data_IF_343519401043
#
_entry.id   IF_343519401043
#
_cell.length_a   1.000
_cell.length_b   1.000
_cell.length_c   1.000
_cell.angle_alpha   90.00
_cell.angle_beta   90.00
_cell.angle_gamma   90.00
#
_symmetry.space_group_name_H-M   'P 1'
#
loop_
_entity.id
_entity.type
_entity.pdbx_description
1 polymer ?
#
# COMPACT_ATOMS: atom_id res chain seq x y z
N UNK A 1 -29.42 0.32 5.42
CA UNK A 1 -28.28 -0.55 5.40
C UNK A 1 -27.52 0.26 4.07
N UNK A 2 -26.38 1.09 4.21
CA UNK A 2 -25.88 1.87 2.97
C UNK A 2 -25.15 0.21 2.68
N UNK A 3 -24.68 -0.16 1.37
CA UNK A 3 -24.27 -0.91 0.36
C UNK A 3 -22.99 0.15 0.51
N UNK A 4 -21.94 -0.32 1.73
CA UNK A 4 -20.56 -0.15 1.51
C UNK A 4 -19.64 -0.87 0.31
N UNK A 5 -20.50 0.24 -1.17
CA UNK A 5 -20.17 -0.15 -2.69
C UNK A 5 -17.85 -0.22 -2.33
N UNK A 6 -17.61 -1.70 -2.49
CA UNK A 6 -16.24 -1.67 -2.68
C UNK A 6 -16.02 -1.08 -3.35
N UNK A 7 -14.51 0.17 -2.89
CA UNK A 7 -14.13 0.52 -3.54
C UNK A 7 -13.19 0.13 -4.18
N UNK A 8 -12.48 -0.02 -5.50
CA UNK A 8 -11.74 -0.92 -6.15
C UNK A 8 -10.38 0.15 -5.75
N UNK A 9 -9.77 -1.26 -5.55
CA UNK A 9 -8.63 -0.77 -5.13
C UNK A 9 -7.53 -0.89 -6.15
N UNK A 10 -7.72 0.18 -7.21
CA UNK A 10 -7.12 0.13 -8.48
C UNK A 10 -6.18 1.33 -8.20
N UNK A 11 -5.19 1.12 -9.15
CA UNK A 11 -4.21 2.50 -9.16
C UNK A 11 -4.24 3.33 -9.43
N UNK A 12 -3.74 4.53 -9.01
CA UNK A 12 -3.88 5.70 -9.34
C UNK A 12 -2.86 6.08 -10.56
N UNK A 13 -3.56 6.86 -11.90
CA UNK A 13 -1.97 6.81 -12.72
C UNK A 13 -1.17 7.36 -11.69
N UNK A 14 -0.29 7.93 -11.27
CA UNK A 14 0.75 8.44 -11.30
C UNK A 14 1.66 8.82 -11.85
N UNK A 15 2.40 10.57 -11.92
CA UNK A 15 2.87 10.82 -13.44
C UNK A 15 4.55 10.06 -13.56
N UNK A 16 4.39 9.12 -12.59
CA UNK A 16 6.12 8.58 -12.51
C UNK A 16 5.80 7.07 -12.86
N UNK A 17 6.27 6.11 -14.32
CA UNK A 17 6.12 4.76 -14.43
C UNK A 17 6.28 3.52 -13.37
N UNK A 18 7.21 4.32 -12.37
CA UNK A 18 7.64 3.42 -11.19
C UNK A 18 6.95 3.17 -10.06
N UNK A 19 5.55 4.33 -9.80
CA UNK A 19 4.98 4.51 -9.13
C UNK A 19 3.29 4.06 -8.97
N UNK A 20 2.76 3.60 -8.49
CA UNK A 20 1.09 3.29 -8.14
C UNK A 20 1.24 3.44 -6.82
N UNK A 21 -0.21 4.50 -6.78
CA UNK A 21 -1.04 4.75 -5.22
C UNK A 21 -2.16 4.03 -5.50
N UNK A 22 -2.27 3.50 -4.70
CA UNK A 22 -3.55 2.72 -4.40
C UNK A 22 -4.51 3.04 -2.73
N UNK A 23 -5.87 3.92 -3.39
CA UNK A 23 -6.55 4.46 -2.67
C UNK A 23 -7.18 3.36 -1.56
N UNK A 24 -7.74 3.55 -0.26
CA UNK A 24 -7.93 2.74 0.52
C UNK A 24 -9.52 3.61 0.94
N UNK A 25 -10.39 2.91 1.35
CA UNK A 25 -11.81 3.58 2.03
C UNK A 25 -12.15 4.05 3.45
N UNK A 26 -10.73 3.66 4.31
CA UNK A 26 -9.89 3.51 5.57
C UNK A 26 -8.64 4.48 5.78
N UNK A 27 -8.19 5.11 6.99
CA UNK A 27 -7.24 5.65 6.95
C UNK A 27 -6.50 4.72 7.53
N UNK A 28 -5.15 4.37 6.90
CA UNK A 28 -4.08 3.57 6.81
C UNK A 28 -3.39 4.45 8.52
N UNK A 29 -3.04 5.81 7.95
CA UNK A 29 -2.59 6.60 9.38
C UNK A 29 -3.51 7.45 9.61
N UNK A 30 -3.31 8.26 11.04
CA UNK A 30 -3.74 9.05 11.30
C UNK A 30 -3.50 10.34 10.53
N UNK A 31 -2.14 10.78 10.47
CA UNK A 31 -1.67 12.29 10.22
C UNK A 31 -0.20 11.82 9.39
N UNK A 32 -0.09 12.46 8.40
CA UNK A 32 1.61 12.86 7.76
C UNK A 32 1.82 11.81 6.79
N UNK A 33 2.61 11.41 6.72
CA UNK A 33 3.15 10.43 5.80
C UNK A 33 4.55 9.76 6.57
N UNK A 34 4.57 8.42 5.69
CA UNK A 34 5.47 7.08 6.85
C UNK A 34 6.55 6.56 5.52
N UNK A 35 7.36 6.53 5.31
CA UNK A 35 8.49 5.93 4.36
C UNK A 35 9.39 4.31 4.75
N UNK A 36 8.49 4.05 3.97
CA UNK A 36 9.25 2.54 4.74
C UNK A 36 10.54 2.23 3.13
N UNK A 37 12.09 1.98 3.20
CA UNK A 37 12.21 1.01 2.07
C UNK A 37 13.06 -0.42 2.13
N UNK A 38 12.48 -0.78 3.00
CA UNK A 38 13.08 -2.07 3.23
C UNK A 38 11.80 -2.94 4.05
N UNK A 39 11.81 -4.24 4.03
CA UNK A 39 11.31 -5.03 5.46
C UNK A 39 11.36 -4.91 6.62
N UNK A 40 13.13 -4.76 6.89
CA UNK A 40 13.61 -4.76 8.13
C UNK A 40 13.25 -3.74 8.92
N UNK A 41 12.66 -2.22 7.72
CA UNK A 41 12.41 -1.16 8.26
C UNK A 41 11.02 -1.00 8.60
N UNK A 42 10.42 -2.10 8.01
CA UNK A 42 8.96 -2.07 8.24
C UNK A 42 8.56 -3.20 9.41
N UNK A 43 9.51 -3.92 10.36
CA UNK A 43 9.56 -5.03 11.30
C UNK A 43 8.24 -4.72 12.11
N UNK A 44 7.90 -3.52 12.66
CA UNK A 44 6.83 -3.39 13.34
C UNK A 44 5.41 -2.93 12.64
N UNK A 45 5.37 -3.25 11.12
CA UNK A 45 4.04 -2.93 10.77
C UNK A 45 3.55 -4.15 9.72
N UNK A 46 3.01 -5.18 9.82
CA UNK A 46 2.94 -6.53 9.30
C UNK A 46 2.44 -6.31 8.23
N UNK A 47 1.54 -5.53 7.53
CA UNK A 47 0.57 -5.06 6.10
C UNK A 47 2.05 -4.65 5.24
N UNK A 48 2.98 -3.45 5.82
CA UNK A 48 4.21 -3.18 4.78
C UNK A 48 5.13 -4.13 4.95
N UNK A 49 5.38 -4.57 6.15
CA UNK A 49 6.29 -6.06 5.50
C UNK A 49 6.53 -7.23 4.83
N UNK A 50 4.22 -7.24 4.80
CA UNK A 50 4.42 -8.11 3.68
C UNK A 50 4.02 -7.20 2.34
N UNK A 51 3.75 -5.99 2.06
CA UNK A 51 4.14 -5.45 0.61
C UNK A 51 5.51 -5.38 -0.01
N UNK A 52 6.16 -5.60 1.07
CA UNK A 52 7.87 -5.91 0.59
C UNK A 52 8.00 -7.52 0.42
N UNK A 53 7.43 -8.91 0.63
CA UNK A 53 7.39 -9.73 0.12
C UNK A 53 6.76 -9.62 -1.50
N UNK A 54 6.74 -8.85 -2.18
CA UNK A 54 6.01 -8.99 -3.35
C UNK A 54 7.69 -8.72 -4.27
N UNK A 55 7.48 -9.59 -5.09
CA UNK A 55 8.73 -9.16 -5.56
C UNK A 55 8.68 -7.74 -6.73
N UNK A 56 9.41 -7.23 -6.84
CA UNK A 56 9.88 -5.70 -7.50
C UNK A 56 9.45 -4.93 -6.40
N UNK A 57 8.82 -4.98 -4.80
CA UNK A 57 8.12 -3.73 -4.47
C UNK A 57 9.56 -3.15 -3.79
N UNK A 58 10.35 -1.92 -3.78
CA UNK A 58 11.32 -1.38 -3.49
C UNK A 58 11.19 -0.14 -2.28
N UNK A 59 9.46 0.70 -2.57
CA UNK A 59 9.61 1.45 -1.30
C UNK A 59 8.00 1.61 -1.53
N UNK A 60 7.73 1.39 0.15
CA UNK A 60 6.64 1.65 0.13
C UNK A 60 6.22 2.93 1.46
N UNK A 61 5.31 3.94 0.78
CA UNK A 61 4.41 5.13 1.63
C UNK A 61 3.47 4.56 2.14
N UNK A 62 3.15 5.26 3.27
CA UNK A 62 2.14 5.57 3.82
C UNK A 62 1.47 6.92 4.09
N UNK A 63 0.50 7.04 3.34
CA UNK A 63 -0.62 8.04 3.81
C UNK A 63 -1.91 8.05 4.10
N UNK A 64 -2.75 9.30 5.03
CA UNK A 64 -3.55 8.84 5.50
C UNK A 64 -5.15 8.09 4.88
N UNK A 65 -5.15 8.20 3.67
CA UNK A 65 -6.28 6.66 3.12
C UNK A 65 -5.46 6.01 1.78
N UNK A 66 -4.01 6.11 1.71
CA UNK A 66 -3.52 5.59 0.79
C UNK A 66 -2.28 5.03 0.92
N UNK A 67 -1.67 3.90 0.12
CA UNK A 67 -0.63 3.50 0.01
C UNK A 67 0.30 3.51 -1.37
N UNK A 68 1.27 3.80 -1.39
CA UNK A 68 1.81 3.96 -2.41
C UNK A 68 3.10 3.20 -2.60
N UNK A 69 3.15 2.26 -3.95
CA UNK A 69 4.34 1.27 -4.11
C UNK A 69 5.75 2.01 -5.09
N UNK A 70 6.53 2.07 -4.75
CA UNK A 70 7.56 2.04 -5.94
C UNK A 70 7.89 0.83 -6.01
N UNK A 71 8.25 0.40 -7.59
CA UNK A 71 8.56 -0.54 -8.14
C UNK A 71 9.62 -0.65 -8.53
N UNK A 72 11.01 -1.89 -8.65
CA UNK A 72 11.74 -2.14 -9.46
C UNK A 72 11.47 -1.92 -10.93
N UNK A 73 12.18 -0.96 -11.87
CA UNK A 73 12.34 -0.96 -13.21
C UNK A 73 11.59 -2.22 -14.20
N UNK A 74 12.22 -3.59 -13.98
CA UNK A 74 12.13 -4.59 -14.83
C UNK A 74 10.93 -5.69 -14.18
N UNK A 75 10.23 -5.03 -12.99
CA UNK A 75 9.09 -6.15 -13.16
C UNK A 75 7.59 -4.84 -13.05
N UNK A 76 6.79 -5.57 -13.72
CA UNK A 76 5.41 -5.45 -14.00
C UNK A 76 4.42 -5.01 -13.42
N UNK A 77 3.98 -4.00 -13.49
CA UNK A 77 2.42 -3.20 -12.48
C UNK A 77 1.75 -4.63 -12.83
N UNK A 78 1.80 -5.02 -13.67
CA UNK A 78 0.92 -6.25 -13.83
C UNK A 78 1.04 -7.00 -13.03
N UNK A 79 2.67 -7.87 -12.79
CA UNK A 79 2.72 -9.03 -11.69
C UNK A 79 2.45 -8.31 -10.25
N UNK A 80 2.66 -7.04 -9.68
CA UNK A 80 2.60 -6.44 -8.64
C UNK A 80 0.92 -6.19 -8.22
N UNK A 81 0.45 -5.78 -9.27
CA UNK A 81 -1.28 -5.35 -8.59
C UNK A 81 -1.87 -6.30 -7.82
N UNK A 82 -2.41 -7.62 -8.58
CA UNK A 82 -2.77 -8.37 -7.92
C UNK A 82 -2.26 -9.14 -6.61
N UNK A 83 -1.34 -9.13 -6.35
CA UNK A 83 -0.43 -9.29 -5.57
C UNK A 83 -0.65 -8.17 -3.80
N UNK A 84 -0.98 -7.29 -4.75
CA UNK A 84 -0.62 -5.54 -3.77
C UNK A 84 -1.85 -5.86 -3.13
N UNK A 85 -3.05 -6.08 -4.31
CA UNK A 85 -4.74 -5.69 -3.59
C UNK A 85 -4.78 -7.34 -2.39
N UNK A 86 -4.37 -8.06 -2.98
CA UNK A 86 -4.72 -8.89 -1.55
C UNK A 86 -4.16 -8.61 -0.40
N UNK A 87 -3.08 -8.20 -0.36
CA UNK A 87 -1.99 -7.60 1.14
C UNK A 87 -2.88 -6.63 1.57
N UNK A 88 -3.56 -5.50 0.54
CA UNK A 88 -4.10 -4.55 1.00
C UNK A 88 -5.48 -4.31 1.66
N UNK A 89 -5.87 -5.82 1.12
CA UNK A 89 -7.60 -6.57 2.03
C UNK A 89 -7.33 -7.63 3.28
N UNK A 90 -6.51 -7.78 3.50
CA UNK A 90 -6.07 -8.57 4.56
C UNK A 90 -5.29 -7.89 5.17
N UNK A 91 -4.26 -7.05 5.41
CA UNK A 91 -3.29 -6.71 6.24
C UNK A 91 -3.69 -4.72 6.64
N UNK A 92 -5.00 -4.17 5.82
CA UNK A 92 -4.96 -2.73 5.79
C UNK A 92 -6.59 -2.28 6.00
N UNK A 93 -7.32 -3.03 5.60
CA UNK A 93 -8.81 -2.87 5.85
C UNK A 93 -9.17 -3.92 7.04
N UNK A 94 -10.73 -3.04 7.80
CA UNK A 94 -10.70 -3.26 9.15
C UNK A 94 -9.79 -3.33 9.97
N UNK A 95 -8.53 -2.68 10.04
CA UNK A 95 -7.40 -2.65 11.23
C UNK A 95 -7.62 -1.36 11.87
N UNK A 96 -7.09 -0.77 13.03
CA UNK A 96 -6.71 0.51 13.10
C UNK A 96 -5.99 1.41 12.65
N UNK A 97 -6.43 2.40 12.27
CA UNK A 97 -4.88 3.60 12.06
C UNK A 97 -3.77 3.45 12.41
N UNK A 98 -2.33 3.56 12.05
CA UNK A 98 -1.45 3.55 12.76
C UNK A 98 -1.25 5.11 13.09
N UNK A 99 -0.58 5.51 14.47
CA UNK A 99 -0.43 7.04 14.71
C UNK A 99 1.40 7.09 13.49
N UNK A 100 1.43 8.23 13.17
CA UNK A 100 2.47 8.54 12.71
C UNK A 100 3.55 9.44 13.77
N UNK A 101 4.91 8.88 13.44
CA UNK A 101 5.76 8.67 14.50
C UNK A 101 6.31 9.99 14.20
#
# INVERSE_FOLDING_TARGET
MTELTAVPLTPLRDYHPLRATFLLPQPVIRTGWKVYESAAAASGHRGVAALFRIPGVQIVTLHRNSVKLLRDPEVSWEDIVPAAQEVLRQEFLGHEPLEAA
#
